data_IF_816033028621
#
_entry.id   IF_816033028621
#
_cell.length_a   1.000
_cell.length_b   1.000
_cell.length_c   1.000
_cell.angle_alpha   90.00
_cell.angle_beta   90.00
_cell.angle_gamma   90.00
#
_symmetry.space_group_name_H-M   'P 1'
#
loop_
_entity.id
_entity.type
_entity.pdbx_description
1 polymer ?
#
# COMPACT_ATOMS: atom_id res chain seq x y z
N UNK A 1 -9.30 -12.72 42.22
CA UNK A 1 -9.10 -12.99 40.89
C UNK A 1 -10.10 -12.66 39.88
N UNK A 2 -11.32 -12.18 39.95
CA UNK A 2 -12.62 -12.04 38.78
C UNK A 2 -12.33 -10.74 37.72
N UNK A 3 -11.18 -9.62 39.16
CA UNK A 3 -11.56 -8.36 38.37
C UNK A 3 -10.24 -8.19 37.20
N UNK A 4 -9.09 -9.06 37.41
CA UNK A 4 -8.07 -9.25 36.23
C UNK A 4 -8.90 -10.05 34.94
N UNK A 5 -9.52 -10.75 35.47
CA UNK A 5 -10.66 -11.74 33.96
C UNK A 5 -11.44 -10.44 33.13
N UNK A 6 -12.14 -9.50 34.23
CA UNK A 6 -12.97 -8.58 33.48
C UNK A 6 -12.22 -7.79 32.44
N UNK A 7 -11.14 -7.30 33.13
CA UNK A 7 -10.30 -6.76 32.16
C UNK A 7 -9.16 -6.81 30.96
N UNK A 8 -9.30 -8.22 31.07
CA UNK A 8 -8.65 -8.80 30.52
C UNK A 8 -9.85 -9.10 28.83
N UNK A 9 -11.24 -9.26 29.02
CA UNK A 9 -12.31 -9.80 28.31
C UNK A 9 -12.83 -8.28 27.44
N UNK A 10 -12.86 -7.53 28.30
CA UNK A 10 -12.79 -6.14 28.22
C UNK A 10 -11.69 -5.40 27.02
N UNK A 11 -10.89 -5.64 27.12
CA UNK A 11 -9.64 -5.36 26.13
C UNK A 11 -9.95 -6.37 25.15
N UNK A 12 -10.04 -7.60 25.43
CA UNK A 12 -10.12 -8.71 24.15
C UNK A 12 -11.47 -8.02 23.38
N UNK A 13 -12.73 -7.67 24.19
CA UNK A 13 -13.94 -7.01 23.41
C UNK A 13 -13.55 -5.13 22.73
N UNK A 14 -12.71 -5.14 23.16
CA UNK A 14 -11.54 -3.75 22.60
C UNK A 14 -11.22 -4.10 21.22
N UNK A 15 -10.37 -4.83 21.11
CA UNK A 15 -9.50 -5.48 20.12
C UNK A 15 -10.67 -6.11 18.91
N UNK A 16 -11.17 -6.52 19.29
CA UNK A 16 -12.35 -7.20 18.25
C UNK A 16 -13.37 -6.11 17.85
N UNK A 17 -13.32 -5.03 18.08
CA UNK A 17 -14.13 -3.56 17.42
C UNK A 17 -12.86 -2.64 17.49
N UNK A 18 -11.61 -3.04 16.79
CA UNK A 18 -10.75 -2.48 15.99
C UNK A 18 -11.89 -2.23 14.64
N UNK A 19 -11.33 -1.53 13.53
CA UNK A 19 -12.35 -1.32 13.05
C UNK A 19 -11.04 -2.37 11.54
N UNK A 20 -11.27 -3.50 10.67
CA UNK A 20 -10.99 -4.06 10.19
C UNK A 20 -10.75 -2.98 8.79
N UNK A 21 -10.33 -2.13 9.21
CA UNK A 21 -10.23 -1.26 7.99
C UNK A 21 -8.87 -0.30 8.77
N UNK A 22 -8.30 -0.63 9.53
CA UNK A 22 -7.04 0.11 9.91
C UNK A 22 -5.85 -0.02 9.25
N UNK A 23 -5.16 0.77 8.70
CA UNK A 23 -4.09 1.49 8.21
C UNK A 23 -3.04 0.16 8.51
N UNK A 24 -2.66 -0.64 7.34
CA UNK A 24 -1.28 -1.59 7.93
C UNK A 24 -0.26 -1.26 6.62
N UNK A 25 0.69 -0.41 7.19
CA UNK A 25 2.24 -0.11 6.85
C UNK A 25 2.71 -1.24 5.87
N UNK A 26 2.42 -2.28 6.84
CA UNK A 26 3.24 -3.69 5.95
C UNK A 26 2.68 -4.33 5.00
N UNK A 27 1.52 -3.95 5.03
CA UNK A 27 0.80 -3.86 3.66
C UNK A 27 1.10 -3.33 2.64
N UNK A 28 0.88 -1.44 2.70
CA UNK A 28 1.38 -0.54 2.03
C UNK A 28 2.58 -1.44 1.19
N UNK A 29 3.67 -1.90 2.54
CA UNK A 29 5.39 -1.50 1.42
C UNK A 29 5.21 -3.50 1.31
N UNK A 30 4.64 -3.93 1.14
CA UNK A 30 4.52 -5.39 0.48
C UNK A 30 3.87 -5.25 -0.79
N UNK A 31 2.34 -4.58 -0.78
CA UNK A 31 2.31 -3.97 -2.48
C UNK A 31 2.76 -2.88 -2.77
N UNK A 32 3.32 -1.91 -2.65
CA UNK A 32 4.61 -1.64 -3.08
C UNK A 32 5.37 -2.61 -3.72
N UNK A 33 6.21 -3.03 -2.89
CA UNK A 33 7.22 -3.70 -3.48
C UNK A 33 6.97 -5.04 -4.70
N UNK A 34 5.47 -5.01 -4.69
CA UNK A 34 4.88 -6.06 -5.45
C UNK A 34 4.25 -4.99 -6.83
N UNK A 35 4.53 -4.12 -6.83
CA UNK A 35 3.64 -2.94 -8.10
C UNK A 35 4.69 -2.69 -8.63
N UNK A 36 5.82 -2.64 -7.56
CA UNK A 36 7.75 -2.10 -8.11
C UNK A 36 7.98 -3.49 -8.91
N UNK A 37 8.06 -4.71 -8.59
CA UNK A 37 8.62 -5.47 -9.49
C UNK A 37 8.21 -6.23 -10.64
N UNK A 38 6.46 -6.13 -10.66
CA UNK A 38 5.86 -6.26 -11.56
C UNK A 38 5.89 -5.60 -12.90
N UNK A 39 6.37 -3.54 -12.70
CA UNK A 39 5.97 -2.58 -13.54
C UNK A 39 7.79 -3.23 -14.07
N UNK A 40 9.17 -3.52 -13.11
CA UNK A 40 9.96 -3.93 -13.71
C UNK A 40 9.83 -5.12 -15.23
N UNK A 41 8.85 -6.73 -14.52
CA UNK A 41 8.80 -7.31 -15.33
C UNK A 41 8.25 -6.87 -16.81
N UNK A 42 6.95 -5.99 -16.35
CA UNK A 42 6.26 -5.65 -17.90
C UNK A 42 7.50 -4.79 -18.36
N UNK A 43 8.04 -3.96 -17.50
CA UNK A 43 9.11 -2.87 -18.56
C UNK A 43 10.58 -3.83 -19.59
N UNK A 44 10.72 -5.24 -19.09
CA UNK A 44 11.17 -6.52 -19.71
C UNK A 44 10.56 -6.80 -20.83
N UNK A 45 9.07 -7.40 -21.03
CA UNK A 45 8.52 -8.02 -21.66
C UNK A 45 8.18 -6.79 -22.45
N UNK A 46 8.04 -5.93 -22.26
CA UNK A 46 7.91 -4.75 -23.43
C UNK A 46 8.78 -3.71 -24.17
N UNK A 47 9.78 -4.12 -23.90
CA UNK A 47 11.16 -3.68 -24.34
C UNK A 47 11.18 -3.87 -26.06
N UNK A 48 11.81 -2.81 -26.79
CA UNK A 48 11.15 -2.89 -28.27
C UNK A 48 11.73 -3.82 -28.71
N UNK A 49 12.66 -4.50 -28.94
CA UNK A 49 13.37 -5.61 -29.19
C UNK A 49 13.12 -7.40 -28.69
N UNK A 50 11.34 -7.37 -28.09
CA UNK A 50 10.85 -8.19 -27.82
C UNK A 50 9.51 -8.71 -28.58
N UNK A 51 8.89 -9.69 -28.38
CA UNK A 51 7.65 -10.29 -29.12
C UNK A 51 6.76 -9.64 -28.48
N UNK A 52 5.32 -9.23 -29.46
CA UNK A 52 4.17 -7.99 -28.77
C UNK A 52 3.97 -9.06 -27.64
N UNK A 53 3.88 -8.32 -26.79
CA UNK A 53 3.81 -8.52 -25.06
C UNK A 53 2.61 -9.05 -24.63
N UNK A 54 1.68 -9.40 -25.36
CA UNK A 54 0.00 -10.30 -24.95
C UNK A 54 0.22 -11.61 -26.27
N UNK A 55 1.53 -11.75 -26.78
CA UNK A 55 2.12 -13.66 -26.87
C UNK A 55 2.64 -14.15 -25.98
N UNK A 56 3.55 -13.52 -24.68
CA UNK A 56 3.62 -13.92 -23.56
C UNK A 56 2.90 -14.14 -22.51
N UNK A 57 2.97 -15.42 -22.15
CA UNK A 57 1.72 -16.14 -21.25
C UNK A 57 2.23 -15.27 -19.95
N UNK A 58 3.62 -14.64 -19.21
CA UNK A 58 4.02 -14.02 -18.09
C UNK A 58 3.50 -12.84 -18.23
N UNK A 59 2.59 -12.37 -19.49
CA UNK A 59 2.35 -10.50 -19.32
C UNK A 59 1.12 -10.60 -18.56
N UNK A 60 -0.05 -11.82 -18.85
CA UNK A 60 -1.22 -11.17 -18.00
C UNK A 60 -1.20 -11.26 -16.29
N UNK A 61 -0.13 -12.48 -16.03
CA UNK A 61 0.65 -12.80 -14.42
C UNK A 61 1.30 -11.03 -13.77
N UNK A 62 2.11 -10.82 -14.67
CA UNK A 62 2.35 -9.51 -14.34
C UNK A 62 1.86 -7.73 -14.36
N UNK A 63 0.67 -8.21 -15.12
CA UNK A 63 0.17 -6.67 -15.41
C UNK A 63 -1.56 -7.30 -14.20
N UNK A 64 -1.93 -8.26 -14.08
CA UNK A 64 -2.76 -8.79 -13.21
C UNK A 64 -1.71 -8.62 -11.49
N UNK A 65 -0.67 -8.98 -11.39
CA UNK A 65 -0.34 -8.81 -10.16
C UNK A 65 0.08 -6.94 -9.79
N UNK A 66 0.43 -6.34 -11.24
CA UNK A 66 0.45 -4.76 -10.95
C UNK A 66 -0.98 -3.77 -10.59
N UNK A 67 -2.08 -4.62 -11.27
CA UNK A 67 -3.14 -4.12 -10.66
C UNK A 67 -3.69 -4.41 -9.41
N UNK A 68 -3.53 -5.43 -8.74
CA UNK A 68 -3.90 -5.81 -7.48
C UNK A 68 -2.87 -5.28 -6.89
N UNK A 69 -1.79 -5.35 -7.07
CA UNK A 69 -0.98 -4.28 -5.77
C UNK A 69 -1.65 -3.09 -6.32
N UNK A 70 -1.63 -2.14 -6.77
CA UNK A 70 -2.30 -0.62 -7.06
C UNK A 70 -3.56 -0.82 -5.63
N UNK A 71 -4.39 -1.45 -6.60
CA UNK A 71 -5.34 -1.64 -5.58
C UNK A 71 -5.40 -1.60 -4.07
N UNK A 72 -4.73 -2.46 -3.85
CA UNK A 72 -3.82 -3.17 -2.38
C UNK A 72 -3.58 -1.57 -1.63
N UNK A 73 -2.30 -0.66 -2.68
CA UNK A 73 -2.16 0.10 -2.44
C UNK A 73 -3.19 1.40 -2.02
N UNK A 74 -3.96 1.58 -2.86
CA UNK A 74 -5.47 2.87 -2.48
C UNK A 74 -6.10 2.34 -1.90
N UNK A 75 -5.80 0.98 -1.32
CA UNK A 75 -6.88 0.59 -0.02
C UNK A 75 -6.34 1.30 1.14
N UNK A 76 -4.94 0.71 1.12
CA UNK A 76 -4.30 0.91 2.29
C UNK A 76 -4.49 2.96 2.73
N UNK A 77 -4.09 3.33 1.30
CA UNK A 77 -3.66 5.35 1.26
C UNK A 77 -4.85 5.42 2.18
N UNK A 78 -6.89 4.90 1.38
CA UNK A 78 -7.72 5.29 1.99
C UNK A 78 -7.88 4.90 3.27
N UNK A 79 -7.47 3.93 3.98
CA UNK A 79 -7.69 3.98 5.32
C UNK A 79 -7.14 4.26 6.39
N UNK A 80 -6.04 5.49 6.03
CA UNK A 80 -5.77 6.22 7.05
C UNK A 80 -6.88 7.34 7.34
N UNK A 81 -7.00 7.34 8.81
CA UNK A 81 -7.60 7.89 9.73
C UNK A 81 -6.82 8.75 10.33
N UNK A 82 -5.86 8.79 10.76
CA UNK A 82 -5.25 9.57 11.72
C UNK A 82 -3.74 10.11 11.22
N UNK A 83 -3.22 11.09 11.93
CA UNK A 83 -1.99 11.65 11.80
C UNK A 83 -0.56 10.99 11.86
N UNK A 84 -1.05 9.74 12.81
CA UNK A 84 0.25 8.69 13.44
C UNK A 84 0.10 8.23 12.23
N UNK A 85 -1.13 7.56 11.45
CA UNK A 85 -0.78 6.56 10.41
C UNK A 85 -0.46 7.68 9.16
N UNK A 86 -0.40 8.96 8.39
CA UNK A 86 0.28 9.60 7.69
C UNK A 86 1.58 9.29 8.08
N UNK A 87 1.99 9.81 9.16
CA UNK A 87 3.36 9.53 9.47
C UNK A 87 4.15 7.92 9.20
N UNK A 88 3.56 6.95 9.38
CA UNK A 88 3.67 5.88 9.34
C UNK A 88 3.50 5.61 7.32
N UNK A 89 2.68 6.32 6.77
CA UNK A 89 2.51 5.82 5.35
C UNK A 89 3.30 6.74 4.93
N UNK A 90 4.17 7.93 4.95
CA UNK A 90 5.33 8.53 4.90
C UNK A 90 6.18 7.85 4.63
N UNK A 91 6.11 7.50 5.97
CA UNK A 91 7.71 6.73 6.30
C UNK A 91 8.33 6.02 5.21
N UNK A 92 7.28 4.83 4.85
CA UNK A 92 7.09 3.89 4.04
C UNK A 92 7.63 4.66 2.25
N UNK A 93 6.88 5.47 1.61
CA UNK A 93 6.65 6.14 0.82
C UNK A 93 8.28 6.53 0.59
N UNK A 94 8.78 7.54 1.66
CA UNK A 94 10.03 8.06 1.97
C UNK A 94 11.21 7.10 1.58
N UNK A 95 10.92 5.62 2.05
CA UNK A 95 12.07 5.14 2.20
C UNK A 95 11.87 4.34 0.37
N UNK A 96 10.96 3.94 -0.18
CA UNK A 96 10.50 3.96 -1.41
C UNK A 96 11.21 5.37 -2.46
N UNK A 97 11.53 6.22 -2.23
CA UNK A 97 11.94 6.88 -2.56
C UNK A 97 13.38 7.53 -2.81
N UNK A 98 14.18 6.49 -1.70
CA UNK A 98 15.43 6.03 -1.86
C UNK A 98 15.96 5.68 -2.09
N UNK A 99 15.27 4.64 -3.06
CA UNK A 99 15.55 3.70 -4.10
C UNK A 99 15.99 3.87 -4.94
N UNK A 100 16.16 3.09 -6.11
CA UNK A 100 16.13 3.52 -7.87
C UNK A 100 15.26 3.12 -8.64
N UNK A 101 15.42 3.22 -10.18
CA UNK A 101 14.22 3.02 -11.04
C UNK A 101 12.97 2.82 -10.64
N UNK A 102 12.51 1.77 -10.70
CA UNK A 102 10.68 1.30 -10.83
C UNK A 102 10.29 1.91 -9.53
N UNK A 103 11.14 1.17 -8.32
CA UNK A 103 10.66 2.03 -6.74
C UNK A 103 10.63 2.88 -6.37
N UNK A 104 11.61 4.10 -6.91
CA UNK A 104 11.85 5.18 -6.58
C UNK A 104 10.57 5.75 -7.17
N UNK A 105 10.28 5.86 -8.60
CA UNK A 105 9.07 6.49 -9.43
C UNK A 105 7.98 5.95 -8.74
N UNK A 106 7.74 4.93 -8.19
CA UNK A 106 6.59 4.65 -7.64
C UNK A 106 6.48 5.26 -6.35
N UNK A 107 7.80 5.13 -5.30
CA UNK A 107 7.61 6.19 -4.38
C UNK A 107 6.77 7.75 -4.39
N UNK A 108 7.01 8.15 -5.58
CA UNK A 108 6.88 9.39 -6.37
C UNK A 108 5.33 9.64 -6.24
N UNK A 109 4.87 8.43 -7.06
CA UNK A 109 3.66 8.40 -7.78
C UNK A 109 2.50 7.85 -6.31
N UNK A 110 2.72 7.26 -5.19
CA UNK A 110 2.12 6.67 -4.03
C UNK A 110 1.82 8.36 -3.02
N UNK A 111 3.32 8.93 -3.17
CA UNK A 111 3.08 10.30 -2.24
C UNK A 111 2.04 11.13 -3.00
N UNK A 112 1.30 11.60 -4.40
CA UNK A 112 0.54 11.72 -4.81
C UNK A 112 -0.71 11.77 -3.61
N UNK A 113 -1.06 10.45 -4.70
CA UNK A 113 -1.99 9.94 -3.49
C UNK A 113 -2.26 10.08 -2.60
N UNK A 114 -1.21 9.75 -1.03
CA UNK A 114 -0.81 9.87 0.51
C UNK A 114 -1.39 11.54 0.40
N UNK A 115 -1.03 12.11 -0.32
CA UNK A 115 -1.18 14.33 -0.37
C UNK A 115 -2.43 14.29 -0.63
N UNK A 116 -3.40 13.59 -1.32
CA UNK A 116 -4.72 13.81 -1.59
C UNK A 116 -5.45 13.55 -0.20
N UNK A 117 -5.57 12.25 0.03
CA UNK A 117 -5.88 11.99 1.46
C UNK A 117 -5.75 12.42 2.33
N UNK A 118 -4.36 13.30 2.93
CA UNK A 118 -4.02 14.29 3.63
C UNK A 118 -5.05 15.61 3.75
N UNK A 119 -5.07 15.71 2.46
CA UNK A 119 -5.95 16.98 2.13
C UNK A 119 -7.21 16.75 2.70
N UNK A 120 -7.98 15.55 2.28
CA UNK A 120 -9.12 14.88 2.33
C UNK A 120 -9.20 14.69 4.03
N UNK A 121 -8.97 14.46 5.14
CA UNK A 121 -8.46 14.47 6.15
C UNK A 121 -8.61 15.75 7.00
N UNK A 122 -7.89 16.96 6.28
CA UNK A 122 -7.64 18.26 6.89
C UNK A 122 -8.92 18.98 6.50
N UNK A 123 -9.68 18.55 5.95
CA UNK A 123 -10.95 19.17 5.52
C UNK A 123 -12.55 18.86 6.34
N UNK A 124 -11.77 17.32 6.65
CA UNK A 124 -13.13 16.60 7.20
C UNK A 124 -12.91 16.35 8.82
N UNK A 125 -11.49 16.85 9.39
CA UNK A 125 -11.29 16.84 10.92
C UNK A 125 -10.79 15.54 11.25
N UNK A 126 -10.09 14.95 10.74
CA UNK A 126 -8.94 13.57 10.83
C UNK A 126 -7.69 14.06 11.57
#
# INVERSE_FOLDING_TARGET
>A
MYKFSRFLLVALLVAIMVPAFAFDSTNLSRAMDRAAHSGEMLNMLMHPGMPKPWTNPMYKTWSDMLHESWKTITSEISSIESKEEIAKARNVVELYKTLKGTYRDLGHQVEISLNERVKFLEIHGG
#
